data_IF_271247093988
#
_entry.id   IF_271247093988
#
_cell.length_a   1.000
_cell.length_b   1.000
_cell.length_c   1.000
_cell.angle_alpha   90.00
_cell.angle_beta   90.00
_cell.angle_gamma   90.00
#
_symmetry.space_group_name_H-M   'P 1'
#
loop_
_entity.id
_entity.type
_entity.pdbx_description
1 polymer ?
#
# COMPACT_ATOMS: atom_id res chain seq x y z
N UNK A 1 -15.03 -8.87 7.43
CA UNK A 1 -14.30 -7.79 6.87
C UNK A 1 -12.98 -8.51 5.82
N UNK A 2 -13.27 -8.02 4.81
CA UNK A 2 -12.90 -8.36 3.39
C UNK A 2 -11.70 -8.58 3.44
N UNK A 3 -10.17 -8.96 3.88
CA UNK A 3 -9.12 -9.51 3.40
C UNK A 3 -8.55 -8.44 2.60
N UNK A 4 -7.01 -9.19 2.33
CA UNK A 4 -5.61 -8.25 1.65
C UNK A 4 -6.37 -9.55 0.10
N UNK A 5 -7.05 -9.24 -0.95
CA UNK A 5 -7.06 -10.19 -2.20
C UNK A 5 -6.29 -9.26 -3.30
N UNK A 6 -5.37 -10.69 -3.84
CA UNK A 6 -4.77 -10.72 -5.05
C UNK A 6 -5.49 -10.71 -6.45
N UNK A 7 -6.03 -10.02 -7.48
CA UNK A 7 -7.03 -10.16 -8.51
C UNK A 7 -6.22 -10.18 -9.94
N UNK A 8 -5.12 -11.29 -9.88
CA UNK A 8 -4.19 -11.81 -10.57
C UNK A 8 -3.31 -12.75 -9.98
N UNK A 9 -2.81 -13.78 -10.67
CA UNK A 9 -1.07 -14.92 -10.25
C UNK A 9 -0.18 -13.72 -9.85
N UNK A 10 0.11 -12.59 -11.13
CA UNK A 10 1.44 -11.67 -10.60
C UNK A 10 1.13 -10.70 -9.45
N UNK A 11 -0.18 -10.44 -8.60
CA UNK A 11 -0.53 -9.86 -7.81
C UNK A 11 -0.21 -11.13 -6.13
N UNK A 12 -0.35 -12.23 -6.38
CA UNK A 12 -0.18 -13.10 -5.31
C UNK A 12 1.64 -13.13 -5.31
N UNK A 13 1.99 -13.55 -6.21
CA UNK A 13 3.28 -13.20 -6.89
C UNK A 13 4.19 -12.31 -5.87
N UNK A 14 3.75 -10.80 -6.26
CA UNK A 14 3.91 -10.01 -5.77
C UNK A 14 3.92 -9.76 -3.90
N UNK A 15 2.74 -9.89 -3.48
CA UNK A 15 2.41 -10.29 -1.91
C UNK A 15 3.10 -11.34 -1.68
N UNK A 16 3.39 -12.53 -2.16
CA UNK A 16 4.43 -13.16 -1.69
C UNK A 16 5.81 -12.69 -1.25
N UNK A 17 6.21 -12.29 -2.54
CA UNK A 17 7.72 -11.60 -2.68
C UNK A 17 7.71 -10.36 -1.66
N UNK A 18 6.80 -9.32 -1.26
CA UNK A 18 6.78 -8.25 -0.18
C UNK A 18 7.01 -9.00 1.07
N UNK A 19 7.34 -9.82 1.35
CA UNK A 19 7.76 -10.28 2.96
C UNK A 19 9.08 -11.36 2.53
N UNK A 20 9.91 -11.54 3.80
CA UNK A 20 11.25 -12.07 3.74
C UNK A 20 11.02 -13.63 3.20
N UNK A 21 12.09 -13.67 2.44
CA UNK A 21 11.87 -15.11 2.04
C UNK A 21 11.59 -16.61 2.85
N UNK A 22 11.85 -16.70 4.35
CA UNK A 22 11.30 -17.41 5.04
C UNK A 22 9.88 -17.69 5.34
N UNK A 23 8.98 -16.65 4.95
CA UNK A 23 8.04 -16.62 5.45
C UNK A 23 6.62 -16.72 4.29
N UNK A 24 7.83 -16.69 2.82
CA UNK A 24 6.41 -16.72 1.75
C UNK A 24 5.92 -18.25 1.49
N UNK A 25 6.08 -19.35 1.85
CA UNK A 25 5.67 -20.36 1.86
C UNK A 25 4.00 -20.27 2.86
N UNK A 26 3.89 -19.10 4.37
CA UNK A 26 3.00 -19.14 4.54
C UNK A 26 1.81 -17.87 3.86
N UNK A 27 2.41 -17.44 2.54
CA UNK A 27 1.81 -16.77 1.83
C UNK A 27 1.17 -17.27 0.68
N UNK A 28 -0.30 -17.98 1.34
CA UNK A 28 -1.47 -18.85 0.79
C UNK A 28 -2.51 -17.66 0.27
N UNK A 29 -3.10 -18.72 -1.13
CA UNK A 29 -4.58 -17.92 -1.52
C UNK A 29 -5.06 -19.15 -1.60
N UNK A 30 -6.44 -18.56 -1.42
CA UNK A 30 -7.78 -19.24 -2.09
C UNK A 30 -8.31 -18.06 -2.69
N UNK A 31 -9.26 -18.73 -4.27
CA UNK A 31 -9.38 -17.71 -4.82
C UNK A 31 -9.02 -16.38 -4.84
N UNK A 32 -7.40 -16.24 -4.74
CA UNK A 32 -7.09 -14.66 -4.66
C UNK A 32 -7.09 -14.27 -3.28
N UNK A 33 -8.03 -14.59 -2.61
CA UNK A 33 -8.15 -14.40 -1.27
C UNK A 33 -6.95 -14.95 -0.25
N UNK A 34 -5.88 -13.74 0.62
CA UNK A 34 -5.09 -14.52 1.24
C UNK A 34 -5.63 -15.37 2.41
N UNK A 35 -5.32 -16.20 2.67
CA UNK A 35 -5.13 -17.15 4.16
C UNK A 35 -4.76 -16.46 5.25
N UNK A 36 -5.54 -15.51 6.03
CA UNK A 36 -5.61 -14.87 7.14
C UNK A 36 -4.80 -16.14 8.70
N UNK A 37 -5.21 -17.02 8.59
CA UNK A 37 -4.78 -18.07 9.73
C UNK A 37 -2.94 -18.51 9.37
N UNK A 38 -2.89 -19.12 7.90
CA UNK A 38 -1.38 -19.15 7.50
C UNK A 38 -0.76 -17.70 8.17
N UNK A 39 -1.24 -16.78 7.36
CA UNK A 39 -0.28 -15.72 7.83
C UNK A 39 0.42 -15.27 9.18
N UNK A 40 -0.92 -15.34 10.14
CA UNK A 40 -0.95 -15.03 11.31
C UNK A 40 -0.37 -16.05 12.54
N UNK A 41 -0.52 -17.23 11.79
CA UNK A 41 1.07 -18.55 12.49
C UNK A 41 2.04 -18.15 12.40
N UNK A 42 2.81 -17.20 10.77
CA UNK A 42 3.80 -17.29 10.25
C UNK A 42 4.45 -15.57 11.45
N UNK A 43 3.33 -14.47 11.75
CA UNK A 43 3.47 -13.81 12.11
C UNK A 43 3.69 -13.92 14.00
N UNK A 44 3.54 -15.21 14.36
CA UNK A 44 3.00 -15.02 16.23
C UNK A 44 4.78 -14.54 16.83
N UNK A 45 4.70 -13.63 17.24
CA UNK A 45 6.16 -13.47 18.05
C UNK A 45 6.90 -12.92 17.73
N UNK A 46 6.48 -12.35 16.22
CA UNK A 46 6.79 -11.34 15.76
C UNK A 46 7.20 -10.05 15.86
N UNK A 47 8.53 -8.97 15.14
CA UNK A 47 8.05 -8.05 15.87
C UNK A 47 6.89 -6.92 15.07
N UNK A 48 6.00 -6.04 15.88
CA UNK A 48 5.00 -5.08 15.39
C UNK A 48 5.24 -5.10 13.89
N UNK A 49 6.54 -4.43 13.79
CA UNK A 49 7.20 -3.56 12.59
C UNK A 49 7.81 -4.47 11.04
N UNK A 50 7.54 -5.76 11.73
CA UNK A 50 7.66 -6.56 10.56
C UNK A 50 6.81 -6.72 9.40
N UNK A 51 7.24 -7.14 8.47
CA UNK A 51 6.41 -7.03 7.21
C UNK A 51 5.06 -8.47 7.17
N UNK A 52 5.63 -9.32 7.75
CA UNK A 52 4.63 -10.81 7.74
C UNK A 52 3.56 -10.19 9.17
N UNK A 53 4.00 -9.55 10.14
CA UNK A 53 3.52 -8.97 11.01
C UNK A 53 1.88 -7.52 10.96
N UNK A 54 2.81 -6.78 9.86
CA UNK A 54 1.64 -6.04 8.71
C UNK A 54 1.34 -6.74 8.31
N UNK A 55 1.08 -7.60 7.62
CA UNK A 55 0.57 -8.28 6.44
C UNK A 55 -0.69 -9.22 7.32
N UNK A 56 -0.17 -9.53 8.18
CA UNK A 56 -1.49 -10.56 9.15
C UNK A 56 -2.77 -9.47 9.49
N UNK A 57 -1.98 -8.53 10.46
CA UNK A 57 -3.01 -7.22 10.63
C UNK A 57 -3.96 -6.46 9.34
N UNK A 58 -2.79 -6.03 8.16
CA UNK A 58 -3.89 -5.98 6.85
C UNK A 58 -4.81 -6.71 6.42
N UNK A 59 -4.78 -8.11 6.78
CA UNK A 59 -5.56 -8.76 6.04
C UNK A 59 -7.04 -9.26 6.85
N UNK A 60 -6.21 -9.29 8.50
CA UNK A 60 -7.25 -9.05 9.52
C UNK A 60 -8.47 -7.43 9.49
N UNK A 61 -7.97 -6.52 8.69
CA UNK A 61 -8.84 -4.79 8.66
C UNK A 61 -10.30 -4.97 8.04
N UNK A 62 -11.37 -4.61 8.89
CA UNK A 62 -12.30 -4.45 7.99
C UNK A 62 -12.33 -3.61 6.61
N UNK A 63 -11.56 -3.15 6.27
CA UNK A 63 -11.93 -2.46 4.57
C UNK A 63 -10.89 -3.41 3.62
N UNK A 64 -11.60 -3.91 2.50
CA UNK A 64 -11.41 -4.27 1.56
C UNK A 64 -9.70 -3.77 0.86
N UNK A 65 -9.25 -4.85 0.57
CA UNK A 65 -7.63 -4.37 -0.12
C UNK A 65 -7.23 -5.32 -1.33
N UNK A 66 -7.86 -4.55 -2.55
CA UNK A 66 -7.23 -5.49 -3.55
C UNK A 66 -5.64 -4.96 -4.55
N UNK A 67 -5.16 -5.94 -4.41
CA UNK A 67 -4.19 -5.84 -5.51
C UNK A 67 -4.36 -6.59 -6.36
N UNK A 68 -3.34 -5.65 -7.62
CA UNK A 68 -3.49 -5.96 -9.06
C UNK A 68 -2.34 -5.88 -9.88
N UNK A 69 -1.68 -6.41 -10.11
CA UNK A 69 -0.37 -5.98 -11.14
C UNK A 69 -1.18 -5.85 -12.93
N UNK A 70 -1.05 -4.35 -13.26
CA UNK A 70 -1.36 -4.53 -14.49
C UNK A 70 -0.80 -3.35 -15.41
N UNK A 71 -0.76 -3.27 -16.32
CA UNK A 71 -0.11 -1.94 -17.14
C UNK A 71 -0.74 -0.09 -17.32
N UNK A 72 -1.87 -0.94 -16.90
CA UNK A 72 -3.05 0.86 -17.02
C UNK A 72 -4.14 0.18 -15.70
N UNK A 73 -5.06 1.38 -15.59
CA UNK A 73 -6.08 1.30 -13.92
C UNK A 73 -6.66 2.62 -14.06
N UNK A 74 -7.87 2.67 -13.84
CA UNK A 74 -8.84 3.35 -13.66
C UNK A 74 -8.51 4.35 -11.85
N UNK A 75 -9.07 5.49 -11.88
CA UNK A 75 -8.86 6.17 -10.53
C UNK A 75 -10.06 7.44 -10.81
N UNK A 76 -10.48 7.60 -9.79
CA UNK A 76 -11.59 8.97 -9.56
C UNK A 76 -11.29 9.93 -9.01
N UNK A 77 -11.85 11.56 -9.97
CA UNK A 77 -11.65 12.80 -9.27
C UNK A 77 -12.77 13.16 -9.46
N UNK A 78 -13.37 14.58 -8.94
CA UNK A 78 -14.37 15.15 -8.85
C UNK A 78 -15.34 14.21 -9.65
N UNK A 79 -15.83 13.34 -8.81
CA UNK A 79 -16.91 12.59 -9.65
C UNK A 79 -16.73 11.99 -10.96
N UNK A 80 -15.37 12.42 -11.38
CA UNK A 80 -14.85 11.86 -13.07
C UNK A 80 -13.96 10.27 -13.02
N UNK A 81 -13.91 9.44 -13.74
CA UNK A 81 -13.00 8.34 -13.92
C UNK A 81 -12.53 8.55 -15.17
N UNK A 82 -11.04 8.40 -14.42
CA UNK A 82 -9.76 9.03 -15.56
C UNK A 82 -9.26 7.87 -15.54
N UNK A 83 -8.63 6.74 -16.87
CA UNK A 83 -7.78 5.70 -17.46
C UNK A 83 -6.37 6.31 -17.54
N UNK A 84 -5.43 5.49 -16.64
CA UNK A 84 -4.01 5.82 -16.43
C UNK A 84 -3.45 4.60 -16.92
N UNK A 85 -1.93 5.17 -17.41
CA UNK A 85 -1.34 3.99 -18.01
C UNK A 85 0.41 4.17 -17.12
N UNK A 86 1.06 3.31 -16.44
CA UNK A 86 1.80 3.07 -16.20
C UNK A 86 2.89 3.12 -17.52
N UNK A 87 3.85 4.61 -17.52
CA UNK A 87 4.70 4.81 -18.59
C UNK A 87 6.37 3.92 -18.17
N UNK A 88 6.59 3.64 -19.02
CA UNK A 88 8.53 2.95 -18.49
C UNK A 88 9.16 3.57 -18.23
N UNK A 89 9.04 5.01 -18.94
CA UNK A 89 10.53 5.88 -18.98
C UNK A 89 11.11 6.79 -18.77
N UNK A 90 10.25 7.90 -18.11
CA UNK A 90 10.78 9.38 -17.52
C UNK A 90 9.89 9.94 -16.06
N UNK A 91 10.80 9.99 -15.43
CA UNK A 91 10.41 10.38 -13.96
C UNK A 91 10.07 11.61 -13.78
N UNK A 92 8.78 12.17 -13.54
CA UNK A 92 7.98 13.29 -13.13
C UNK A 92 6.81 13.47 -12.44
N UNK A 93 6.54 13.62 -11.05
CA UNK A 93 5.47 14.00 -10.66
C UNK A 93 4.98 15.46 -11.05
N UNK A 94 3.95 15.09 -11.87
CA UNK A 94 3.51 16.61 -12.80
C UNK A 94 1.85 16.27 -12.91
N UNK A 95 1.02 17.30 -11.69
CA UNK A 95 -0.27 17.25 -11.95
C UNK A 95 -0.67 18.28 -12.86
N UNK A 96 0.11 18.36 -14.02
CA UNK A 96 -1.01 18.99 -15.20
C UNK A 96 -1.20 17.84 -15.90
N UNK A 97 -2.70 18.27 -16.56
CA UNK A 97 -4.04 17.11 -16.84
C UNK A 97 -4.03 16.44 -17.92
N UNK A 98 -2.80 15.98 -18.30
CA UNK A 98 -2.44 15.10 -19.42
C UNK A 98 -1.43 14.22 -19.39
N UNK A 99 -0.62 13.73 -18.53
CA UNK A 99 0.30 12.79 -17.98
C UNK A 99 0.52 12.50 -16.85
N UNK A 100 -0.41 11.78 -16.08
CA UNK A 100 0.39 11.40 -14.81
C UNK A 100 1.10 10.19 -14.79
N UNK A 101 2.23 10.42 -14.71
CA UNK A 101 3.44 9.30 -14.53
C UNK A 101 3.53 9.00 -12.92
N UNK A 102 3.30 7.75 -13.00
CA UNK A 102 3.38 7.41 -11.67
C UNK A 102 4.65 6.09 -11.49
N UNK A 103 4.98 6.31 -10.71
CA UNK A 103 5.86 5.39 -9.64
C UNK A 103 5.62 3.71 -9.90
N UNK A 104 6.31 2.93 -9.79
CA UNK A 104 5.99 1.52 -10.44
C UNK A 104 4.96 0.83 -9.45
N UNK A 105 4.47 1.50 -8.30
CA UNK A 105 3.65 1.15 -8.06
C UNK A 105 2.30 2.44 -7.81
N UNK A 106 0.55 2.36 -7.16
CA UNK A 106 -0.23 3.18 -6.56
C UNK A 106 -1.30 2.51 -5.32
N UNK A 107 -1.49 3.38 -4.77
CA UNK A 107 -2.47 3.02 -4.03
C UNK A 107 -3.23 3.92 -4.05
N UNK A 108 -4.63 3.95 -4.79
CA UNK A 108 -5.66 4.41 -4.56
C UNK A 108 -7.32 4.24 -3.33
N UNK A 109 -6.95 4.97 -2.98
CA UNK A 109 -8.40 5.02 -1.67
C UNK A 109 -9.67 4.91 -1.78
N UNK A 110 -10.12 4.55 -1.21
CA UNK A 110 -11.91 4.73 -0.87
C UNK A 110 -12.28 6.03 -1.14
N UNK A 111 -13.11 6.51 -1.79
CA UNK A 111 -13.47 8.01 -2.21
C UNK A 111 -13.73 8.39 -0.66
N UNK A 112 -13.68 9.12 -0.14
CA UNK A 112 -13.72 9.40 1.43
C UNK A 112 -14.87 10.65 1.78
N UNK A 113 -16.03 10.26 2.33
CA UNK A 113 -16.74 11.03 2.64
C UNK A 113 -16.10 11.83 3.25
N UNK A 114 -16.80 13.15 2.18
CA UNK A 114 -16.29 14.51 2.64
C UNK A 114 -15.44 15.42 3.84
N UNK A 115 -15.16 15.36 4.85
CA UNK A 115 -14.88 15.50 5.82
C UNK A 115 -13.34 15.73 5.44
N UNK A 116 -12.75 14.94 5.18
CA UNK A 116 -11.39 14.30 4.82
C UNK A 116 -10.04 14.51 3.96
N UNK A 117 -10.87 14.96 2.82
CA UNK A 117 -10.51 15.53 1.14
C UNK A 117 -10.04 16.97 1.84
N UNK A 118 -10.79 17.91 3.07
CA UNK A 118 -10.60 19.40 2.86
C UNK A 118 -9.15 19.65 3.34
N UNK A 119 -8.51 18.52 3.94
CA UNK A 119 -7.04 19.12 4.90
C UNK A 119 -6.13 18.56 3.86
N UNK A 120 -5.84 17.77 2.76
CA UNK A 120 -5.19 17.14 2.06
C UNK A 120 -4.22 18.65 0.83
N UNK A 121 -5.01 19.28 0.40
CA UNK A 121 -4.45 20.25 -0.11
C UNK A 121 -4.43 20.07 -1.63
N UNK A 122 -4.34 18.52 -1.29
CA UNK A 122 -3.98 18.37 -3.33
C UNK A 122 -5.11 17.24 -3.55
N UNK A 123 -5.74 16.96 -4.63
CA UNK A 123 -6.45 16.61 -5.27
C UNK A 123 -6.12 14.89 -5.30
N UNK A 124 -5.93 13.93 -4.68
CA UNK A 124 -5.68 12.60 -4.39
C UNK A 124 -6.43 11.34 -5.46
N UNK A 125 -5.53 10.63 -5.69
CA UNK A 125 -6.50 9.68 -6.55
C UNK A 125 -7.23 8.43 -6.04
N UNK A 126 -8.97 8.53 -5.75
CA UNK A 126 -9.61 7.52 -5.32
C UNK A 126 -10.35 6.50 -6.28
N UNK A 127 -10.50 5.82 -5.16
CA UNK A 127 -10.52 4.04 -6.16
C UNK A 127 -12.07 4.38 -6.76
N UNK A 128 -12.19 3.79 -8.19
CA UNK A 128 -13.59 3.65 -8.61
C UNK A 128 -14.39 2.73 -8.21
N UNK A 129 -13.86 1.78 -7.51
CA UNK A 129 -14.58 0.52 -6.81
C UNK A 129 -15.30 0.69 -4.77
N UNK A 130 -14.55 1.66 -4.24
CA UNK A 130 -15.16 1.99 -3.16
C UNK A 130 -14.28 1.16 -1.96
N UNK A 131 -13.19 0.69 -2.54
CA UNK A 131 -12.45 0.00 -1.90
C UNK A 131 -11.17 0.93 -1.41
N UNK A 132 -10.03 -0.15 -0.95
CA UNK A 132 -8.47 0.08 -1.10
C UNK A 132 -8.17 -0.41 -2.34
N UNK A 133 -7.78 0.13 -3.56
CA UNK A 133 -7.09 -0.53 -4.61
C UNK A 133 -5.15 -0.25 -4.88
N UNK A 134 -4.52 -1.55 -4.62
CA UNK A 134 -3.26 -1.21 -4.86
C UNK A 134 -2.71 -1.53 -6.50
N UNK A 135 -2.03 -0.65 -7.33
CA UNK A 135 -1.90 -1.27 -8.67
C UNK A 135 -0.13 -1.36 -8.90
N UNK A 136 0.31 -2.58 -9.20
CA UNK A 136 1.56 -2.25 -9.68
C UNK A 136 1.76 -2.78 -10.73
N UNK A 137 2.89 -1.83 -11.11
CA UNK A 137 2.94 -1.74 -12.88
C UNK A 137 3.79 -3.34 -13.47
N UNK A 138 3.23 -3.69 -14.02
CA UNK A 138 3.69 -5.07 -14.78
C UNK A 138 4.98 -4.77 -15.35
N UNK A 139 5.44 -3.10 -15.78
CA UNK A 139 6.90 -3.35 -16.65
C UNK A 139 8.09 -2.16 -15.89
N UNK A 140 8.07 -2.34 -14.49
CA UNK A 140 9.21 -1.47 -13.59
C UNK A 140 10.43 -1.78 -14.43
N UNK A 141 11.05 -0.64 -14.99
CA UNK A 141 12.70 -0.76 -15.72
C UNK A 141 13.38 -0.58 -14.33
N UNK A 142 12.92 0.30 -13.10
CA UNK A 142 13.89 0.37 -12.07
C UNK A 142 13.62 -1.00 -10.97
N UNK A 143 14.95 -1.66 -10.68
CA UNK A 143 15.80 -2.93 -9.98
C UNK A 143 15.17 -3.03 -8.60
N UNK A 144 13.53 -2.55 -8.84
CA UNK A 144 13.30 -3.28 -7.29
C UNK A 144 12.50 -4.46 -7.48
N UNK A 145 12.06 -5.50 -7.10
CA UNK A 145 10.98 -6.43 -7.15
C UNK A 145 9.86 -5.86 -7.22
N UNK A 146 8.64 -6.90 -7.83
CA UNK A 146 7.66 -6.73 -7.91
C UNK A 146 7.04 -6.83 -6.07
N UNK A 147 7.93 -7.72 -5.80
CA UNK A 147 7.77 -7.37 -3.82
C UNK A 147 7.97 -6.30 -3.16
N UNK A 148 8.87 -5.54 -3.61
CA UNK A 148 9.29 -4.46 -2.91
C UNK A 148 8.07 -3.31 -3.12
N UNK A 149 7.79 -3.35 -4.26
CA UNK A 149 7.31 -2.37 -4.18
C UNK A 149 5.66 -2.82 -3.72
N UNK A 150 5.05 -3.93 -4.14
CA UNK A 150 4.21 -4.62 -3.38
C UNK A 150 4.19 -4.03 -1.71
N UNK A 151 5.31 -4.41 -1.51
CA UNK A 151 5.73 -4.04 0.22
C UNK A 151 5.50 -2.66 0.42
N UNK A 152 6.06 -1.50 -0.14
CA UNK A 152 6.17 -0.22 -0.45
C UNK A 152 4.03 0.66 -0.58
N UNK A 153 3.77 0.04 -1.04
CA UNK A 153 2.42 0.24 -1.09
C UNK A 153 1.26 -0.07 0.09
N UNK A 154 1.28 -1.71 0.03
CA UNK A 154 1.01 -2.35 1.63
C UNK A 154 1.62 -1.79 2.89
N UNK A 155 2.28 -2.01 3.00
CA UNK A 155 3.40 -1.08 4.22
C UNK A 155 3.11 0.08 4.42
N UNK A 156 3.65 0.66 3.44
CA UNK A 156 3.31 2.31 3.70
C UNK A 156 2.15 3.23 3.30
N UNK A 157 1.70 2.84 1.86
CA UNK A 157 0.70 3.93 2.25
C UNK A 157 -1.09 3.14 2.80
N UNK A 158 -1.39 2.01 2.33
CA UNK A 158 -2.30 1.37 3.24
C UNK A 158 -2.27 1.00 4.38
N UNK A 159 -1.57 0.76 5.15
CA UNK A 159 -0.96 0.93 6.80
C UNK A 159 -1.31 2.13 7.62
N UNK A 160 -0.97 3.09 6.62
CA UNK A 160 -0.70 4.55 6.98
C UNK A 160 -2.49 5.22 6.57
N UNK A 161 -2.66 4.83 6.00
CA UNK A 161 -4.29 5.13 5.70
C UNK A 161 -5.86 4.35 6.50
N UNK A 162 -5.36 3.23 7.25
CA UNK A 162 -5.82 2.48 8.01
C UNK A 162 -5.48 3.01 9.65
N UNK A 163 -4.14 3.58 9.38
CA UNK A 163 -3.76 4.43 11.22
C UNK A 163 -4.84 5.75 10.93
N UNK A 164 -4.51 6.41 10.14
CA UNK A 164 -5.37 7.26 9.66
C UNK A 164 -6.65 7.66 10.09
N UNK A 165 -7.84 6.61 9.43
CA UNK A 165 -8.89 6.25 9.80
C UNK A 165 -8.97 6.08 11.26
N UNK A 166 -7.82 5.55 12.26
CA UNK A 166 -8.33 5.35 13.27
C UNK A 166 -7.52 6.34 14.79
N UNK A 167 -7.83 8.13 13.58
CA UNK A 167 -7.07 9.18 14.58
C UNK A 167 -5.58 8.62 15.16
N UNK A 168 -4.63 8.05 14.61
CA UNK A 168 -3.51 7.67 14.88
C UNK A 168 -2.45 8.65 14.36
N UNK A 169 -2.80 8.63 13.30
CA UNK A 169 -1.69 9.66 12.49
C UNK A 169 -2.74 10.52 11.74
N UNK A 170 -2.25 11.57 11.66
CA UNK A 170 -3.00 13.34 11.03
C UNK A 170 -2.74 13.10 9.48
N UNK A 171 -2.26 12.46 8.97
CA UNK A 171 -1.69 11.90 6.95
C UNK A 171 -1.98 10.80 6.69
N UNK A 172 -2.32 10.50 5.54
CA UNK A 172 -2.26 8.74 4.97
C UNK A 172 -1.46 9.05 4.19
N UNK A 173 -0.82 10.18 3.74
CA UNK A 173 0.55 10.13 2.54
C UNK A 173 1.59 9.89 3.48
N UNK A 174 3.43 9.23 2.85
CA UNK A 174 3.82 9.17 3.54
C UNK A 174 4.68 10.59 2.80
N UNK A 175 5.19 11.84 3.60
CA UNK A 175 6.20 12.70 3.38
C UNK A 175 7.53 12.59 2.21
N UNK A 176 8.32 13.24 1.53
CA UNK A 176 9.31 13.07 0.76
C UNK A 176 10.31 13.13 2.22
N UNK A 177 11.37 12.18 2.03
CA UNK A 177 12.58 12.15 2.76
C UNK A 177 13.32 13.14 3.19
N UNK A 178 13.45 14.46 2.33
CA UNK A 178 13.88 15.61 2.47
C UNK A 178 13.24 16.29 3.62
N UNK A 179 11.90 16.21 3.68
CA UNK A 179 10.73 17.02 4.73
C UNK A 179 11.01 16.33 6.16
N UNK A 180 11.14 15.43 6.56
CA UNK A 180 11.23 15.04 7.81
C UNK A 180 10.18 15.85 8.85
N UNK A 181 8.58 15.51 8.51
CA UNK A 181 7.73 15.58 9.98
C UNK A 181 7.88 14.24 10.47
N UNK A 182 7.95 14.54 11.94
CA UNK A 182 7.96 13.35 12.65
C UNK A 182 7.09 12.37 13.03
N UNK A 183 6.53 11.55 11.41
CA UNK A 183 6.31 10.56 10.77
C UNK A 183 6.83 9.67 10.34
N UNK A 184 8.05 10.72 9.86
CA UNK A 184 9.24 9.61 9.15
C UNK A 184 10.17 8.70 10.31
N UNK A 185 10.11 9.71 11.55
CA UNK A 185 10.90 9.31 12.82
C UNK A 185 9.62 8.21 13.32
N UNK A 186 8.06 7.96 13.37
CA UNK A 186 7.65 7.06 13.58
C UNK A 186 7.74 5.78 13.02
N UNK A 187 8.04 6.27 11.32
CA UNK A 187 8.13 4.93 10.14
C UNK A 187 9.68 4.10 10.54
N UNK A 188 10.67 5.25 10.81
CA UNK A 188 11.77 4.48 11.51
C UNK A 188 11.98 4.25 12.81
N UNK A 189 11.39 4.64 13.77
CA UNK A 189 11.16 4.41 15.13
C UNK A 189 10.42 2.57 14.94
N UNK A 190 9.41 2.52 13.98
CA UNK A 190 8.95 0.79 13.86
C UNK A 190 10.20 0.15 12.94
N UNK A 191 10.99 0.62 12.01
CA UNK A 191 11.49 -0.25 11.70
C UNK A 191 13.20 -0.35 12.24
N UNK A 192 13.29 0.51 13.13
CA UNK A 192 14.55 0.28 13.72
C UNK A 192 14.92 0.16 15.15
N UNK A 193 13.55 -0.84 15.30
CA UNK A 193 13.64 -1.92 16.98
C UNK A 193 14.00 -1.32 17.93
N UNK A 194 14.77 0.20 18.18
CA UNK A 194 15.16 0.79 19.18
C UNK A 194 14.09 1.50 19.92
N UNK A 195 13.58 0.72 20.98
CA UNK A 195 12.89 1.93 22.53
C UNK A 195 14.40 1.95 23.62
N UNK A 196 14.44 3.25 22.90
CA UNK A 196 15.41 4.41 24.26
C UNK A 196 14.17 4.06 25.40
N UNK A 197 15.05 3.16 26.17
CA UNK A 197 14.26 3.30 28.04
C UNK A 197 14.33 1.93 28.80
N UNK A 198 15.14 1.63 28.65
CA UNK A 198 15.62 0.48 30.15
C UNK A 198 17.14 0.51 29.99
N UNK A 199 17.59 1.61 31.04
CA UNK A 199 19.04 1.63 31.60
C UNK A 199 18.53 2.85 32.75
#
# INVERSE_FOLDING_TARGET
>A
GKWVQAMNEAAEQAIRESVPERFRSSIVFSGGVLDVSSVKAAAKGRPLNDNISILSRLAENPNEIQVTVAQSFSWKLDNKTFDMTFYSNDMGLSYDQDQVYLNPGVTLLPQKEESAESKAGEKLPVSTRGVIEVYISINSPWMSSRGKIAAHELYGHVRRYILWKMGIVTDFWHSNPGNKNGTDAATDKAESGVTKGDR
#
